data_IF_315717484907
#
_entry.id   IF_315717484907
#
_cell.length_a   1.000
_cell.length_b   1.000
_cell.length_c   1.000
_cell.angle_alpha   90.00
_cell.angle_beta   90.00
_cell.angle_gamma   90.00
#
_symmetry.space_group_name_H-M   'P 1'
#
loop_
_entity.id
_entity.type
_entity.pdbx_description
1 polymer ?
#
# COMPACT_ATOMS: atom_id res chain seq x y z
N UNK A 1 -75.04 19.98 10.97
CA UNK A 1 -74.91 20.39 12.62
C UNK A 1 -73.57 19.58 13.19
N UNK A 2 -72.85 20.51 13.52
CA UNK A 2 -71.48 20.57 14.43
C UNK A 2 -70.32 19.42 13.84
N UNK A 3 -69.32 20.12 12.75
CA UNK A 3 -67.97 20.06 12.99
C UNK A 3 -66.96 20.59 14.60
N UNK A 4 -66.61 19.12 14.27
CA UNK A 4 -64.92 19.38 15.66
C UNK A 4 -63.68 20.18 15.49
N UNK A 5 -63.20 21.30 15.31
CA UNK A 5 -61.83 21.61 14.99
C UNK A 5 -60.92 20.80 15.67
N UNK A 6 -59.88 20.68 15.05
CA UNK A 6 -58.98 20.12 15.07
C UNK A 6 -57.67 20.38 15.83
N UNK A 7 -57.80 20.44 17.14
CA UNK A 7 -56.45 21.26 18.00
C UNK A 7 -55.19 20.80 17.32
N UNK A 8 -54.53 22.14 16.58
CA UNK A 8 -52.75 21.62 16.19
C UNK A 8 -52.39 21.67 17.35
N UNK A 9 -51.15 20.77 17.98
CA UNK A 9 -50.32 20.91 19.09
C UNK A 9 -49.06 22.12 18.89
N UNK A 10 -49.46 23.37 18.68
CA UNK A 10 -48.23 24.33 18.95
C UNK A 10 -47.39 24.38 19.86
N UNK A 11 -48.07 23.90 20.71
CA UNK A 11 -46.99 23.25 21.89
C UNK A 11 -45.68 22.93 22.33
N UNK A 12 -45.72 21.73 21.28
CA UNK A 12 -44.97 20.79 21.01
C UNK A 12 -43.53 21.35 19.91
N UNK A 13 -44.00 21.93 19.27
CA UNK A 13 -42.62 23.01 18.50
C UNK A 13 -42.29 24.18 19.02
N UNK A 14 -42.52 24.35 19.77
CA UNK A 14 -41.87 25.25 20.82
C UNK A 14 -40.89 25.01 22.29
N UNK A 15 -41.23 23.69 22.14
CA UNK A 15 -40.02 23.25 23.45
C UNK A 15 -38.69 22.35 22.52
N UNK A 16 -39.08 21.87 21.14
CA UNK A 16 -37.95 21.60 19.92
C UNK A 16 -37.14 22.94 20.05
N UNK A 17 -37.95 23.96 19.56
CA UNK A 17 -36.58 25.53 19.25
C UNK A 17 -36.29 25.56 20.59
N UNK A 18 -36.55 25.40 21.17
CA UNK A 18 -35.44 25.86 22.97
C UNK A 18 -34.68 24.59 23.44
N UNK A 19 -34.72 23.66 22.22
CA UNK A 19 -33.79 22.40 22.69
C UNK A 19 -32.73 22.55 21.62
N UNK A 20 -33.15 23.22 19.96
CA UNK A 20 -32.09 23.18 19.09
C UNK A 20 -31.60 24.53 19.50
N UNK A 21 -31.65 25.67 19.93
CA UNK A 21 -31.54 26.80 20.78
C UNK A 21 -30.25 26.99 21.50
N UNK A 22 -30.60 25.42 22.38
CA UNK A 22 -29.67 25.11 23.62
C UNK A 22 -28.58 24.03 23.33
N UNK A 23 -28.91 23.54 21.67
CA UNK A 23 -27.46 22.36 21.05
C UNK A 23 -26.52 23.91 20.05
N UNK A 24 -27.00 25.23 20.01
CA UNK A 24 -26.48 25.30 18.65
C UNK A 24 -24.87 25.97 19.52
N UNK A 25 -23.70 25.01 19.54
CA UNK A 25 -22.46 25.72 19.80
C UNK A 25 -21.83 27.18 19.53
N UNK A 26 -21.97 28.20 20.51
CA UNK A 26 -21.54 29.23 19.99
C UNK A 26 -20.42 29.09 19.03
N UNK A 27 -20.59 30.55 18.02
CA UNK A 27 -19.44 30.53 16.42
C UNK A 27 -18.20 30.55 17.31
N UNK A 28 -17.90 31.18 18.27
CA UNK A 28 -16.42 31.32 18.76
C UNK A 28 -15.62 29.93 18.83
N UNK A 29 -16.13 29.26 19.32
CA UNK A 29 -15.54 27.97 19.35
C UNK A 29 -15.65 26.81 18.16
N UNK A 30 -16.38 27.51 17.16
CA UNK A 30 -16.52 26.78 16.13
C UNK A 30 -15.26 26.67 15.26
N UNK A 31 -14.67 27.78 15.13
CA UNK A 31 -13.58 28.32 14.41
C UNK A 31 -12.25 27.68 15.01
N UNK A 32 -12.18 27.16 16.50
CA UNK A 32 -11.07 26.83 16.90
C UNK A 32 -10.80 25.37 17.21
N UNK A 33 -12.46 24.75 16.80
CA UNK A 33 -12.62 23.12 16.71
C UNK A 33 -11.95 22.90 15.31
N UNK A 34 -12.21 23.99 14.05
CA UNK A 34 -12.25 23.79 12.60
C UNK A 34 -10.89 23.65 12.39
N UNK A 35 -10.08 24.25 13.07
CA UNK A 35 -8.23 24.45 13.17
C UNK A 35 -7.62 23.46 13.54
N UNK A 36 -8.15 22.90 14.53
CA UNK A 36 -7.64 21.36 15.14
C UNK A 36 -8.23 19.77 14.43
N UNK A 37 -9.16 19.92 13.68
CA UNK A 37 -10.08 19.10 13.15
C UNK A 37 -8.69 18.73 11.62
N UNK A 38 -8.38 19.38 11.17
CA UNK A 38 -7.35 18.37 10.29
C UNK A 38 -5.80 18.63 10.25
N UNK A 39 -5.44 18.32 11.50
CA UNK A 39 -4.10 18.05 11.88
C UNK A 39 -4.01 16.63 12.81
N UNK A 40 -3.35 15.77 11.83
CA UNK A 40 -3.13 14.57 12.62
C UNK A 40 -1.53 14.86 13.19
N UNK A 41 -1.37 13.85 14.43
CA UNK A 41 -0.12 13.64 14.58
C UNK A 41 0.39 11.93 14.91
N UNK A 42 1.59 11.64 14.36
CA UNK A 42 1.78 10.59 14.06
C UNK A 42 3.17 10.43 14.32
N UNK A 43 3.92 8.98 15.17
CA UNK A 43 4.13 9.00 15.54
C UNK A 43 5.18 7.82 14.66
N UNK A 44 4.85 7.62 13.79
CA UNK A 44 5.21 6.37 12.79
C UNK A 44 6.32 6.58 11.96
N UNK A 45 5.49 7.79 10.85
CA UNK A 45 7.03 8.20 10.18
C UNK A 45 6.95 9.76 9.44
N UNK A 46 7.50 10.15 8.97
CA UNK A 46 7.53 12.00 8.38
C UNK A 46 6.50 12.09 7.20
N UNK A 47 5.79 13.03 7.89
CA UNK A 47 4.76 12.93 7.06
C UNK A 47 4.70 13.52 5.42
N UNK A 48 5.99 14.44 5.29
CA UNK A 48 6.57 14.83 3.67
C UNK A 48 7.02 14.10 2.69
N UNK A 49 7.90 13.00 3.63
CA UNK A 49 9.30 12.26 2.72
C UNK A 49 8.84 10.47 2.99
N UNK A 50 8.55 10.20 4.74
CA UNK A 50 8.58 9.38 4.71
C UNK A 50 10.13 8.67 4.87
N UNK A 51 10.92 9.24 5.11
CA UNK A 51 12.80 9.03 5.12
C UNK A 51 12.81 8.23 6.21
N UNK A 52 12.03 8.52 7.02
CA UNK A 52 12.41 7.71 8.60
C UNK A 52 11.27 7.39 8.82
N UNK A 53 11.37 5.68 10.05
CA UNK A 53 10.41 4.62 10.54
C UNK A 53 10.56 4.70 11.84
N UNK A 54 9.48 5.06 12.52
CA UNK A 54 9.69 5.50 13.97
C UNK A 54 11.33 5.99 14.62
N UNK A 55 11.58 7.39 13.93
CA UNK A 55 13.21 8.11 14.15
C UNK A 55 13.85 7.11 13.45
N UNK A 56 14.27 5.98 12.79
CA UNK A 56 15.34 5.46 12.14
C UNK A 56 15.38 6.01 10.82
N UNK A 57 16.26 6.49 10.54
CA UNK A 57 16.19 6.60 8.95
C UNK A 57 16.24 5.69 8.05
N UNK A 58 15.20 6.18 6.80
CA UNK A 58 15.43 4.98 6.03
C UNK A 58 16.70 4.39 5.03
N UNK A 59 17.86 4.91 5.70
CA UNK A 59 19.44 4.84 4.70
C UNK A 59 20.01 3.87 5.87
N UNK A 60 19.71 4.50 7.29
CA UNK A 60 20.08 3.02 8.27
C UNK A 60 19.69 1.67 7.98
N UNK A 61 18.47 1.94 7.44
CA UNK A 61 17.18 0.43 7.73
C UNK A 61 17.66 -0.31 6.49
N UNK A 62 17.64 0.84 5.29
CA UNK A 62 18.05 0.03 3.99
C UNK A 62 19.37 -0.57 4.36
N UNK A 63 20.40 -0.42 4.87
CA UNK A 63 21.51 -0.56 5.02
C UNK A 63 22.12 -2.32 6.02
N UNK A 64 20.97 -2.06 6.78
CA UNK A 64 21.38 -3.07 8.20
C UNK A 64 20.51 -4.36 8.29
N UNK A 65 18.96 -3.81 8.09
CA UNK A 65 17.77 -4.99 8.48
C UNK A 65 16.87 -5.17 6.82
N UNK A 66 16.46 -6.04 7.83
CA UNK A 66 15.10 -6.95 6.35
C UNK A 66 13.66 -6.28 6.93
N UNK A 67 13.09 -6.41 5.65
CA UNK A 67 11.58 -6.53 5.66
C UNK A 67 11.02 -7.27 7.13
N UNK A 68 11.10 -8.13 7.84
CA UNK A 68 10.66 -8.45 8.77
C UNK A 68 10.85 -7.36 10.01
N UNK A 69 12.34 -7.13 10.12
CA UNK A 69 12.81 -6.31 11.07
C UNK A 69 11.63 -5.12 10.77
N UNK A 70 11.81 -4.48 9.49
CA UNK A 70 11.23 -3.33 9.55
C UNK A 70 9.62 -3.23 9.76
N UNK A 71 9.03 -4.51 9.74
CA UNK A 71 7.57 -4.52 9.98
C UNK A 71 7.66 -4.77 11.52
N UNK A 72 8.42 -5.56 12.16
CA UNK A 72 8.43 -5.63 13.73
C UNK A 72 8.24 -4.19 14.05
N UNK A 73 9.42 -3.17 13.91
CA UNK A 73 9.49 -1.96 14.15
C UNK A 73 8.26 -1.01 13.83
N UNK A 74 7.86 -1.00 12.63
CA UNK A 74 6.36 -0.48 12.88
C UNK A 74 5.12 -1.16 13.28
N UNK A 75 4.77 -2.38 13.49
CA UNK A 75 3.89 -2.72 14.82
C UNK A 75 4.27 -2.38 16.09
N UNK A 76 5.88 -2.34 16.38
CA UNK A 76 5.83 -2.33 18.18
C UNK A 76 6.49 -1.37 18.51
N UNK A 77 6.89 -0.47 17.46
CA UNK A 77 7.59 1.28 17.70
C UNK A 77 8.88 1.13 18.06
N UNK A 78 9.40 -0.18 17.95
CA UNK A 78 11.20 -0.50 18.23
C UNK A 78 11.68 -1.57 17.80
N UNK A 79 13.14 -1.61 16.98
CA UNK A 79 13.27 -2.59 16.58
C UNK A 79 13.69 -4.04 17.27
N UNK A 80 13.34 -4.75 16.77
CA UNK A 80 13.46 -6.54 18.15
C UNK A 80 14.79 -6.55 18.20
N UNK A 81 15.08 -6.81 19.55
CA UNK A 81 16.62 -8.08 19.46
C UNK A 81 15.95 -9.39 18.87
N UNK A 82 16.83 -10.00 19.10
CA UNK A 82 17.35 -11.31 18.68
C UNK A 82 16.47 -12.44 19.05
N UNK A 83 15.90 -12.33 20.27
CA UNK A 83 14.89 -13.38 20.53
C UNK A 83 13.50 -12.58 20.04
N UNK A 84 13.21 -11.40 20.00
CA UNK A 84 12.10 -10.92 19.79
C UNK A 84 11.94 -11.06 18.45
N UNK A 85 13.05 -11.09 17.33
CA UNK A 85 13.09 -11.26 15.50
C UNK A 85 12.56 -12.74 15.62
N UNK A 86 13.08 -14.00 16.55
CA UNK A 86 13.19 -15.12 16.20
C UNK A 86 12.30 -15.90 16.79
N UNK A 87 11.13 -15.04 17.62
CA UNK A 87 9.73 -15.41 18.03
C UNK A 87 8.85 -14.58 17.08
N UNK A 88 8.91 -13.75 16.48
CA UNK A 88 8.53 -12.78 15.43
C UNK A 88 7.95 -13.60 14.35
N UNK A 89 8.98 -14.39 13.19
CA UNK A 89 9.63 -15.30 12.52
C UNK A 89 8.88 -16.67 12.55
N UNK A 90 9.53 -17.12 13.72
CA UNK A 90 8.44 -18.24 14.25
C UNK A 90 6.56 -18.45 13.79
N UNK A 91 6.51 -17.22 14.75
CA UNK A 91 4.95 -17.04 14.40
C UNK A 91 4.63 -17.11 12.82
N UNK A 92 5.16 -15.71 12.28
CA UNK A 92 4.88 -16.15 10.75
C UNK A 92 5.17 -17.48 10.49
N UNK A 93 5.98 -18.05 10.39
CA UNK A 93 6.23 -19.41 9.81
C UNK A 93 4.52 -20.24 9.90
N UNK A 94 4.91 -20.48 11.47
CA UNK A 94 3.39 -21.48 12.16
C UNK A 94 1.83 -20.91 11.33
N UNK A 95 1.97 -19.66 10.85
CA UNK A 95 0.58 -19.29 9.83
C UNK A 95 0.84 -19.28 8.33
N UNK A 96 2.07 -20.24 8.43
CA UNK A 96 2.08 -20.02 6.64
C UNK A 96 0.85 -20.78 5.59
N UNK A 97 -0.30 -21.65 6.56
CA UNK A 97 -1.18 -22.25 6.21
C UNK A 97 -2.44 -21.13 5.47
N UNK A 98 -2.76 -21.07 4.26
CA UNK A 98 -4.02 -20.46 4.13
C UNK A 98 -5.24 -21.54 4.38
N UNK A 99 -6.33 -20.46 4.60
CA UNK A 99 -7.77 -21.29 4.79
C UNK A 99 -7.94 -22.08 3.60
N UNK A 100 -8.29 -23.37 3.39
CA UNK A 100 -8.67 -24.19 2.48
C UNK A 100 -9.61 -23.36 1.94
N UNK A 101 -10.90 -22.75 1.74
CA UNK A 101 -11.75 -22.25 0.70
C UNK A 101 -10.99 -21.16 -0.11
N UNK A 102 -10.03 -20.43 0.86
CA UNK A 102 -9.27 -19.16 0.36
C UNK A 102 -8.14 -19.91 -1.11
N UNK A 103 -7.28 -20.91 -1.05
CA UNK A 103 -7.00 -21.93 -1.69
C UNK A 103 -7.98 -22.47 -2.91
N UNK A 104 -8.97 -23.09 -2.40
CA UNK A 104 -10.19 -23.23 -3.28
C UNK A 104 -10.62 -21.76 -4.29
N UNK A 105 -10.97 -20.75 -4.09
CA UNK A 105 -10.95 -19.27 -4.08
C UNK A 105 -9.73 -19.06 -5.25
N UNK A 106 -8.78 -19.60 -5.15
CA UNK A 106 -7.65 -19.24 -5.84
C UNK A 106 -7.79 -19.54 -7.35
N UNK A 107 -7.35 -21.48 -6.73
CA UNK A 107 -7.89 -22.05 -7.85
C UNK A 107 -9.24 -21.69 -9.06
N UNK A 108 -10.15 -21.39 -8.60
CA UNK A 108 -11.35 -21.19 -9.77
C UNK A 108 -11.74 -19.77 -10.06
N UNK A 109 -10.94 -18.97 -9.52
CA UNK A 109 -10.83 -17.60 -10.35
C UNK A 109 -9.88 -17.85 -12.03
N UNK A 110 -10.67 -16.78 -12.81
CA UNK A 110 -9.84 -17.34 -14.04
C UNK A 110 -8.35 -16.85 -13.71
N UNK A 111 -7.54 -17.01 -14.87
CA UNK A 111 -6.37 -17.21 -14.71
C UNK A 111 -5.79 -15.14 -15.41
N UNK A 112 -6.92 -14.70 -16.13
CA UNK A 112 -6.35 -13.47 -16.58
C UNK A 112 -6.98 -12.38 -15.48
N UNK A 113 -7.30 -12.40 -14.17
CA UNK A 113 -7.62 -11.78 -13.52
C UNK A 113 -6.34 -11.21 -12.73
N UNK A 114 -6.40 -10.26 -12.51
CA UNK A 114 -4.91 -9.18 -12.19
C UNK A 114 -5.04 -9.27 -11.06
N UNK A 115 -3.66 -9.80 -10.26
CA UNK A 115 -3.40 -9.92 -8.86
C UNK A 115 -3.58 -9.03 -8.19
N UNK A 116 -3.51 -7.92 -8.20
CA UNK A 116 -3.70 -6.56 -7.04
C UNK A 116 -5.06 -6.69 -6.96
N UNK A 117 -6.08 -7.28 -8.08
CA UNK A 117 -7.22 -6.79 -7.94
C UNK A 117 -7.71 -8.39 -7.40
N UNK A 118 -7.14 -9.37 -7.58
CA UNK A 118 -7.60 -10.45 -6.55
C UNK A 118 -7.04 -10.50 -5.22
N UNK A 119 -5.75 -9.59 -4.68
CA UNK A 119 -5.44 -10.17 -3.26
C UNK A 119 -6.41 -8.66 -2.82
N UNK A 120 -6.93 -7.43 -3.29
CA UNK A 120 -7.67 -6.72 -2.54
C UNK A 120 -9.15 -7.49 -2.60
N UNK A 121 -9.62 -8.25 -2.97
CA UNK A 121 -10.90 -8.86 -3.41
C UNK A 121 -10.77 -10.29 -2.03
N UNK A 122 -9.61 -10.81 -2.07
CA UNK A 122 -9.41 -12.05 -1.01
C UNK A 122 -9.10 -11.68 0.53
N UNK A 123 -8.00 -10.19 0.55
CA UNK A 123 -8.17 -9.86 1.54
C UNK A 123 -9.69 -9.45 2.35
N UNK A 124 -10.54 -9.21 1.66
CA UNK A 124 -11.85 -8.76 2.67
C UNK A 124 -12.63 -10.35 3.09
N UNK A 125 -12.26 -11.25 2.27
CA UNK A 125 -12.71 -12.26 2.69
C UNK A 125 -12.30 -13.09 3.77
N UNK A 126 -10.93 -12.84 4.25
CA UNK A 126 -10.25 -13.41 5.13
C UNK A 126 -10.58 -13.49 6.83
N UNK A 127 -11.65 -12.06 7.28
CA UNK A 127 -11.82 -12.51 8.41
C UNK A 127 -12.99 -13.21 8.71
N UNK A 128 -13.68 -13.72 7.21
CA UNK A 128 -14.66 -14.96 7.66
C UNK A 128 -13.96 -16.20 7.89
N UNK A 129 -12.49 -16.28 7.69
CA UNK A 129 -11.85 -17.18 8.49
C UNK A 129 -11.02 -17.14 9.37
N UNK A 130 -11.01 -16.21 9.68
CA UNK A 130 -10.56 -15.74 11.31
C UNK A 130 -11.11 -15.42 12.79
N UNK A 131 -11.22 -16.50 13.24
CA UNK A 131 -12.15 -16.66 14.62
C UNK A 131 -11.69 -15.45 15.25
N UNK A 132 -10.70 -14.94 15.53
CA UNK A 132 -10.10 -13.73 16.66
C UNK A 132 -10.42 -12.25 15.36
N UNK A 133 -11.04 -12.22 14.34
CA UNK A 133 -10.96 -11.09 13.20
C UNK A 133 -12.26 -10.33 13.84
N UNK A 134 -13.19 -10.60 14.78
CA UNK A 134 -14.10 -9.52 15.47
C UNK A 134 -13.70 -8.95 16.81
N UNK A 135 -12.25 -9.24 17.32
CA UNK A 135 -12.07 -8.23 18.12
C UNK A 135 -10.99 -7.48 17.74
N UNK A 136 -11.46 -5.62 18.52
CA UNK A 136 -10.57 -4.82 18.03
C UNK A 136 -9.76 -4.41 19.91
N UNK A 137 -9.37 -5.23 19.82
CA UNK A 137 -8.22 -5.26 21.19
C UNK A 137 -7.03 -5.47 20.19
N UNK A 138 -5.97 -4.45 20.88
CA UNK A 138 -4.98 -4.37 20.08
C UNK A 138 -3.84 -5.82 20.13
N UNK A 139 -4.04 -6.71 21.16
CA UNK A 139 -3.48 -7.65 20.97
C UNK A 139 -4.05 -8.49 19.52
N UNK A 140 -5.31 -8.65 18.96
CA UNK A 140 -5.91 -9.03 18.42
C UNK A 140 -6.08 -8.74 16.70
N UNK A 141 -5.34 -6.92 16.86
CA UNK A 141 -4.60 -6.32 15.79
C UNK A 141 -3.51 -7.31 15.27
N UNK A 142 -2.44 -6.98 16.37
CA UNK A 142 -1.27 -7.59 15.84
C UNK A 142 -1.20 -8.88 15.45
N UNK A 143 -2.18 -10.13 15.87
CA UNK A 143 -2.32 -11.32 15.58
C UNK A 143 -2.84 -11.14 14.13
N UNK A 144 -4.02 -10.23 13.82
CA UNK A 144 -4.27 -10.49 12.52
C UNK A 144 -3.24 -9.48 11.74
N UNK A 145 -2.25 -8.89 11.82
CA UNK A 145 -1.23 -8.35 11.16
C UNK A 145 -0.45 -9.70 10.83
N UNK A 146 0.08 -10.10 11.57
CA UNK A 146 1.30 -11.55 11.72
C UNK A 146 0.63 -12.69 10.94
N UNK A 147 -1.09 -12.78 10.92
CA UNK A 147 -1.79 -13.16 9.67
C UNK A 147 -1.60 -12.34 8.25
N UNK A 148 -1.96 -11.19 7.96
CA UNK A 148 -1.88 -10.84 6.80
C UNK A 148 -0.52 -10.87 6.00
N UNK A 149 0.46 -10.41 7.23
CA UNK A 149 2.15 -10.74 6.39
C UNK A 149 2.58 -11.79 5.91
N UNK A 150 1.45 -13.26 6.50
CA UNK A 150 1.64 -14.10 5.68
C UNK A 150 0.63 -14.67 4.73
N UNK A 151 -0.53 -14.40 4.94
CA UNK A 151 -1.24 -15.06 3.84
C UNK A 151 -1.46 -13.87 2.71
N UNK A 152 -1.27 -12.87 2.66
CA UNK A 152 -1.28 -11.86 1.48
C UNK A 152 0.05 -12.40 0.56
N UNK A 153 1.20 -12.73 0.87
CA UNK A 153 1.98 -13.32 -0.04
C UNK A 153 2.39 -14.84 -0.75
N UNK A 154 1.45 -15.32 0.54
CA UNK A 154 0.91 -17.31 0.46
C UNK A 154 0.05 -16.99 -1.18
N UNK A 155 -1.02 -16.03 -0.50
CA UNK A 155 -2.21 -16.04 -1.97
C UNK A 155 -1.60 -15.59 -3.07
N UNK A 156 -0.62 -14.57 -3.05
CA UNK A 156 0.21 -14.12 -4.32
C UNK A 156 1.07 -14.84 -5.24
N UNK A 157 1.28 -15.69 -3.99
CA UNK A 157 2.39 -16.83 -4.67
C UNK A 157 1.84 -18.25 -5.28
N UNK A 158 0.57 -18.77 -4.35
CA UNK A 158 -0.47 -19.81 -4.99
C UNK A 158 -1.01 -19.70 -6.48
N UNK A 159 -1.39 -17.99 -6.50
CA UNK A 159 -1.98 -17.24 -7.37
C UNK A 159 -1.03 -17.40 -8.83
N UNK A 160 -0.03 -16.98 -8.50
CA UNK A 160 1.00 -16.66 -9.57
C UNK A 160 1.73 -18.22 -10.27
N UNK A 161 2.05 -18.77 -9.07
CA UNK A 161 2.45 -19.92 -9.36
C UNK A 161 1.19 -21.15 -10.40
N UNK A 162 0.05 -20.83 -10.31
CA UNK A 162 -1.25 -21.25 -11.06
C UNK A 162 -0.98 -20.71 -12.68
N UNK A 163 -1.03 -19.24 -12.30
CA UNK A 163 -0.76 -18.66 -13.79
C UNK A 163 0.29 -19.23 -14.60
N UNK A 164 1.56 -19.29 -14.02
CA UNK A 164 2.79 -19.59 -14.60
C UNK A 164 2.78 -21.45 -15.10
N UNK A 165 1.75 -21.55 -14.31
CA UNK A 165 1.74 -23.19 -14.66
C UNK A 165 3.09 -23.88 -13.76
N UNK A 166 3.33 -23.76 -13.08
CA UNK A 166 4.28 -23.89 -12.10
C UNK A 166 3.64 -24.75 -10.68
N UNK A 167 4.21 -25.95 -10.01
CA UNK A 167 3.62 -26.56 -8.85
C UNK A 167 3.68 -25.94 -7.32
N UNK A 168 2.69 -26.27 -7.22
CA UNK A 168 2.03 -25.88 -5.63
C UNK A 168 3.58 -26.10 -4.78
N UNK A 169 3.87 -24.71 -4.04
CA UNK A 169 4.82 -24.75 -3.40
C UNK A 169 4.67 -23.88 -1.65
N UNK A 170 5.43 -24.22 -0.73
CA UNK A 170 5.36 -24.10 0.43
C UNK A 170 6.43 -22.91 1.00
N UNK A 171 6.33 -22.25 2.12
CA UNK A 171 7.33 -21.58 2.88
C UNK A 171 8.34 -22.24 3.15
N UNK A 172 10.10 -22.56 2.90
CA UNK A 172 11.12 -22.93 3.62
C UNK A 172 11.12 -22.21 4.94
N UNK A 173 10.32 -22.90 6.16
CA UNK A 173 11.16 -22.25 7.60
C UNK A 173 11.95 -22.22 8.13
N UNK A 174 13.25 -22.77 7.06
CA UNK A 174 14.57 -22.50 7.72
C UNK A 174 15.19 -21.31 6.66
N UNK A 175 14.82 -21.23 5.63
CA UNK A 175 14.91 -19.59 4.58
C UNK A 175 14.99 -18.12 4.94
N UNK A 176 15.40 -17.34 4.90
CA UNK A 176 15.01 -15.93 5.34
C UNK A 176 13.61 -15.58 3.97
N UNK A 177 12.85 -14.67 5.01
CA UNK A 177 11.68 -14.45 4.62
C UNK A 177 11.10 -13.62 2.73
N UNK A 178 12.14 -13.08 2.76
CA UNK A 178 11.91 -12.61 1.25
C UNK A 178 12.72 -13.15 0.26
N UNK A 179 13.53 -14.06 0.91
CA UNK A 179 14.22 -15.00 -0.17
C UNK A 179 13.37 -15.83 -0.67
N UNK A 180 12.74 -16.44 0.21
CA UNK A 180 11.29 -17.23 0.02
C UNK A 180 10.24 -16.86 -0.76
N UNK A 181 9.83 -15.88 -0.43
CA UNK A 181 9.10 -14.89 -1.25
C UNK A 181 9.71 -14.42 -3.02
N UNK A 182 11.13 -14.09 -3.19
CA UNK A 182 11.69 -13.64 -4.27
C UNK A 182 11.24 -15.17 -5.40
N UNK A 183 12.01 -15.98 -4.32
CA UNK A 183 12.37 -17.66 -4.47
C UNK A 183 10.91 -17.97 -5.53
N UNK A 184 9.88 -17.75 -4.65
CA UNK A 184 8.42 -18.92 -4.82
C UNK A 184 7.77 -18.00 -6.06
N UNK A 185 7.96 -16.64 -6.59
CA UNK A 185 7.31 -15.75 -7.16
C UNK A 185 8.48 -16.04 -8.74
N UNK A 186 9.28 -15.87 -8.58
CA UNK A 186 10.22 -16.37 -9.53
C UNK A 186 10.74 -17.71 -10.09
N UNK A 187 10.57 -18.37 -9.17
CA UNK A 187 10.96 -19.91 -9.60
C UNK A 187 12.62 -19.86 -9.96
N UNK A 188 13.43 -18.71 -8.71
CA UNK A 188 14.86 -18.38 -8.82
C UNK A 188 15.17 -18.11 -7.55
N UNK A 189 16.57 -19.01 -7.66
CA UNK A 189 16.92 -18.85 -5.98
C UNK A 189 17.46 -17.20 -6.19
N UNK A 190 17.42 -15.83 -5.43
CA UNK A 190 18.33 -15.07 -5.85
C UNK A 190 19.53 -15.15 -5.24
N UNK A 191 20.52 -13.95 -5.84
CA UNK A 191 21.60 -14.03 -5.39
C UNK A 191 22.06 -13.26 -4.35
N UNK A 192 22.79 -12.95 -3.39
CA UNK A 192 22.86 -12.28 -2.30
C UNK A 192 22.79 -10.78 -2.69
N UNK A 193 23.07 -10.33 -3.74
CA UNK A 193 22.85 -8.79 -3.76
C UNK A 193 21.51 -9.02 -4.27
N UNK A 194 21.28 -10.08 -5.41
CA UNK A 194 19.14 -9.78 -5.37
C UNK A 194 18.53 -9.92 -4.37
N UNK A 195 18.67 -10.67 -3.17
CA UNK A 195 18.44 -10.87 -1.86
C UNK A 195 18.32 -9.28 -1.31
N UNK A 196 19.35 -8.41 -1.07
CA UNK A 196 19.42 -7.08 -0.81
C UNK A 196 18.82 -6.71 -0.93
N UNK A 197 18.65 -6.08 -3.08
CA UNK A 197 17.97 -5.32 -3.70
C UNK A 197 16.46 -5.59 -3.16
N UNK A 198 15.72 -6.97 -3.29
CA UNK A 198 14.45 -7.44 -3.00
C UNK A 198 14.43 -6.86 -1.67
N UNK A 199 14.92 -6.97 -0.44
CA UNK A 199 14.87 -6.58 0.87
C UNK A 199 14.10 -5.23 0.89
N UNK A 200 15.80 -4.32 0.64
CA UNK A 200 15.33 -2.76 0.43
C UNK A 200 14.37 -2.30 -0.62
N UNK A 201 13.89 -3.02 -1.76
CA UNK A 201 12.65 -2.85 -2.28
C UNK A 201 11.33 -3.06 -1.31
N UNK A 202 11.22 -3.74 -0.43
CA UNK A 202 9.79 -4.07 0.83
C UNK A 202 10.20 -3.12 1.53
N UNK A 203 10.93 -2.89 2.09
CA UNK A 203 11.70 -2.37 3.63
C UNK A 203 11.26 -0.40 3.47
N UNK A 204 11.21 -0.40 2.00
CA UNK A 204 11.51 1.32 1.73
C UNK A 204 10.02 1.45 1.06
N UNK A 205 8.86 0.70 0.68
CA UNK A 205 7.56 0.67 0.69
C UNK A 205 7.24 0.51 1.31
N UNK A 206 7.29 -0.10 2.56
CA UNK A 206 6.69 -0.58 4.15
C UNK A 206 5.73 0.64 4.43
N UNK A 207 6.20 1.72 4.55
CA UNK A 207 5.59 3.26 5.12
C UNK A 207 5.59 4.64 3.95
N UNK A 208 5.17 5.09 3.48
CA UNK A 208 4.89 6.30 2.88
C UNK A 208 4.35 7.25 3.47
N UNK A 209 4.29 7.99 4.77
CA UNK A 209 3.63 8.86 5.18
C UNK A 209 2.34 8.95 5.62
N UNK A 210 1.53 9.76 5.47
CA UNK A 210 0.08 9.98 5.58
C UNK A 210 -0.56 10.13 3.99
N UNK A 211 -1.05 9.08 3.58
CA UNK A 211 -1.20 9.39 2.12
C UNK A 211 -3.12 8.37 1.99
N UNK A 212 -3.76 8.69 0.96
CA UNK A 212 -4.92 8.46 0.84
C UNK A 212 -5.25 6.95 1.45
N UNK A 213 -4.43 5.91 1.63
CA UNK A 213 -3.94 4.82 1.94
C UNK A 213 -4.05 4.75 3.38
N UNK A 214 -3.34 5.00 4.01
CA UNK A 214 -2.89 5.48 5.68
C UNK A 214 -4.31 6.00 6.24
N UNK A 215 -5.12 6.81 5.60
CA UNK A 215 -5.94 7.56 6.04
C UNK A 215 -7.30 6.74 5.89
N UNK A 216 -7.39 5.92 4.73
CA UNK A 216 -8.88 5.55 4.59
C UNK A 216 -8.73 3.90 5.59
N UNK A 217 -7.53 3.78 5.99
CA UNK A 217 -7.43 2.44 6.64
C UNK A 217 -7.44 2.70 8.51
N UNK A 218 -7.05 4.31 8.49
CA UNK A 218 -7.34 5.06 10.13
C UNK A 218 -9.04 5.64 10.01
N UNK A 219 -9.79 5.60 9.04
CA UNK A 219 -10.79 6.20 9.24
C UNK A 219 -12.14 4.61 9.63
N UNK A 220 -11.37 3.52 8.76
CA UNK A 220 -12.08 2.23 9.45
C UNK A 220 -11.86 1.70 10.52
N UNK A 221 -10.53 2.10 11.10
CA UNK A 221 -10.02 1.85 12.53
C UNK A 221 -10.81 2.52 13.68
N UNK A 222 -10.82 3.88 12.95
CA UNK A 222 -11.75 4.93 14.33
C UNK A 222 -13.21 4.78 14.31
N UNK A 223 -14.06 3.64 13.54
CA UNK A 223 -15.00 3.52 13.29
C UNK A 223 -15.66 1.70 14.09
N UNK A 224 -14.29 1.43 14.54
CA UNK A 224 -14.31 -0.04 14.89
C UNK A 224 -13.95 -0.99 13.92
N UNK A 225 -14.00 -0.96 12.75
CA UNK A 225 -13.63 -1.75 11.76
C UNK A 225 -12.52 -2.82 12.32
N UNK A 226 -12.17 -3.83 11.47
CA UNK A 226 -11.30 -4.97 12.24
C UNK A 226 -10.17 -4.63 11.35
N UNK A 227 -8.61 -5.15 11.87
CA UNK A 227 -7.83 -4.81 10.74
C UNK A 227 -7.85 -5.26 9.33
N UNK A 228 -8.32 -6.25 8.77
CA UNK A 228 -8.37 -6.98 7.65
C UNK A 228 -9.39 -5.97 6.77
N UNK A 229 -10.60 -5.46 7.38
CA UNK A 229 -11.48 -4.26 6.73
C UNK A 229 -10.50 -2.87 6.61
N UNK A 230 -9.71 -2.46 7.27
CA UNK A 230 -8.75 -1.27 7.53
C UNK A 230 -7.88 -1.52 6.32
N UNK A 231 -7.35 -2.72 6.22
CA UNK A 231 -6.10 -3.15 5.01
C UNK A 231 -7.01 -3.17 3.87
N UNK A 232 -7.98 -4.13 3.73
CA UNK A 232 -8.63 -3.82 2.14
C UNK A 232 -8.92 -2.93 1.86
N UNK A 233 -9.79 -1.46 2.85
CA UNK A 233 -9.96 -0.32 2.53
C UNK A 233 -8.82 0.57 2.00
N UNK A 234 -7.75 0.26 2.90
CA UNK A 234 -6.58 0.75 2.20
C UNK A 234 -5.80 0.57 0.85
N UNK A 235 -5.85 -1.10 0.36
CA UNK A 235 -5.60 -1.34 -0.70
C UNK A 235 -6.59 -0.99 -1.84
N UNK A 236 -7.88 -1.00 -1.68
CA UNK A 236 -8.63 0.16 -2.68
C UNK A 236 -8.41 1.23 -3.10
N UNK A 237 -8.48 2.17 -2.02
CA UNK A 237 -8.05 3.45 -2.29
C UNK A 237 -7.19 3.53 -3.00
N UNK A 238 -5.96 2.70 -3.32
CA UNK A 238 -4.91 2.72 -4.53
C UNK A 238 -5.24 2.94 -5.57
N UNK A 239 -5.52 3.58 -6.24
CA UNK A 239 -6.11 3.28 -7.96
C UNK A 239 -5.40 1.97 -8.61
N UNK A 240 -6.26 1.68 -9.40
CA UNK A 240 -5.79 -0.05 -10.07
C UNK A 240 -5.06 0.58 -11.04
N UNK A 241 -3.95 0.18 -11.57
CA UNK A 241 -2.62 0.17 -12.03
C UNK A 241 -3.48 -0.26 -13.86
N UNK A 242 -4.42 0.45 -14.08
CA UNK A 242 -3.96 -0.03 -15.98
C UNK A 242 -3.01 0.25 -16.70
N UNK A 243 -1.85 0.03 -16.25
CA UNK A 243 -0.45 1.25 -16.90
C UNK A 243 0.39 -0.70 -17.13
N UNK A 244 -0.14 -1.18 -16.68
CA UNK A 244 0.43 -2.79 -16.83
C UNK A 244 1.07 -2.64 -18.30
N UNK A 245 0.36 -2.85 -18.99
CA UNK A 245 0.23 -2.33 -20.61
C UNK A 245 1.72 -0.96 -21.10
N UNK A 246 1.46 -0.61 -19.99
CA UNK A 246 2.45 0.79 -20.62
C UNK A 246 3.77 0.00 -20.04
N UNK A 247 3.92 -0.46 -18.91
CA UNK A 247 5.05 -0.72 -18.26
C UNK A 247 5.65 -2.22 -19.01
N UNK A 248 5.10 -3.07 -19.35
CA UNK A 248 5.69 -4.18 -20.46
C UNK A 248 5.87 -3.29 -21.41
N UNK A 249 4.91 -2.71 -22.39
CA UNK A 249 5.58 -1.73 -23.54
C UNK A 249 7.05 -1.32 -23.07
N UNK A 250 7.40 -0.59 -22.18
CA UNK A 250 8.58 0.00 -21.70
C UNK A 250 9.85 -0.94 -21.48
N UNK A 251 9.28 -1.53 -20.85
CA UNK A 251 10.44 -2.85 -20.52
C UNK A 251 10.72 -3.83 -21.61
N UNK A 252 9.93 -3.99 -22.92
CA UNK A 252 10.12 -4.55 -23.99
C UNK A 252 11.18 -3.57 -24.71
N UNK A 253 10.90 -2.54 -25.14
CA UNK A 253 11.59 -1.81 -25.82
C UNK A 253 13.23 -1.54 -25.33
N UNK A 254 13.11 -1.21 -23.84
CA UNK A 254 14.72 -1.10 -23.12
C UNK A 254 15.76 -2.83 -23.22
N UNK A 255 14.48 -3.76 -23.03
CA UNK A 255 15.17 -5.01 -23.40
C UNK A 255 15.75 -5.30 -24.87
N UNK A 256 15.25 -4.94 -25.80
CA UNK A 256 15.74 -5.12 -27.05
C UNK A 256 17.15 -3.95 -27.56
N UNK A 257 17.60 -2.98 -26.11
CA UNK A 257 18.90 -2.69 -25.84
C UNK A 257 19.07 -1.74 -27.58
N UNK A 258 17.97 -1.73 -28.57
CA UNK A 258 18.11 -0.81 -29.48
C UNK A 258 17.82 0.89 -29.48
N UNK A 259 19.32 1.38 -29.28
CA UNK A 259 19.29 2.91 -29.24
C UNK A 259 17.95 3.60 -30.30
N UNK A 260 17.84 3.63 -31.16
CA UNK A 260 17.11 4.30 -32.05
C UNK A 260 15.68 3.88 -31.60
N UNK A 261 15.37 2.49 -31.49
CA UNK A 261 13.74 2.02 -30.72
C UNK A 261 13.90 2.43 -29.73
N UNK A 262 14.73 2.52 -28.86
CA UNK A 262 14.48 3.61 -27.47
C UNK A 262 13.79 5.21 -26.99
N UNK A 263 15.21 6.13 -28.01
CA UNK A 263 15.05 6.88 -28.56
C UNK A 263 13.53 7.26 -29.60
N UNK A 264 13.36 6.28 -30.25
CA UNK A 264 11.95 6.58 -30.63
C UNK A 264 10.51 6.52 -29.91
N UNK A 265 10.68 5.39 -28.91
CA UNK A 265 9.73 5.02 -27.69
C UNK A 265 9.23 6.52 -27.05
N UNK A 266 10.81 7.09 -26.32
CA UNK A 266 10.82 7.86 -25.54
C UNK A 266 10.26 9.78 -26.26
N UNK A 267 10.16 9.60 -27.66
CA UNK A 267 10.09 10.61 -28.20
C UNK A 267 8.94 11.15 -28.51
N UNK A 268 7.74 9.52 -28.45
CA UNK A 268 6.73 9.29 -28.59
C UNK A 268 5.73 9.81 -27.19
N UNK A 269 6.13 9.46 -25.95
CA UNK A 269 5.66 9.22 -24.84
C UNK A 269 5.00 10.44 -24.35
N UNK A 270 3.36 10.45 -24.26
CA UNK A 270 2.92 11.76 -23.65
C UNK A 270 3.45 12.15 -22.50
N UNK A 271 3.07 13.28 -21.91
CA UNK A 271 3.57 13.83 -20.41
C UNK A 271 2.72 12.71 -19.54
N UNK A 272 1.38 12.48 -20.16
CA UNK A 272 0.47 11.35 -19.41
C UNK A 272 0.86 9.73 -18.91
N UNK A 273 1.43 9.54 -20.23
CA UNK A 273 2.13 8.28 -20.37
C UNK A 273 3.24 7.91 -19.45
N UNK A 274 3.99 9.08 -19.75
CA UNK A 274 5.26 9.24 -18.96
C UNK A 274 5.22 9.08 -17.02
N UNK A 275 3.80 9.67 -17.02
CA UNK A 275 3.64 9.57 -15.09
C UNK A 275 3.46 8.16 -14.96
N UNK A 276 2.14 6.93 -16.03
CA UNK A 276 1.90 6.27 -15.78
C UNK A 276 2.80 5.09 -15.60
N UNK A 277 4.66 5.60 -16.42
CA UNK A 277 5.69 4.89 -16.11
C UNK A 277 6.41 5.14 -14.91
N UNK A 278 5.85 5.92 -13.99
CA UNK A 278 6.51 6.80 -12.62
C UNK A 278 7.24 7.75 -13.12
N UNK A 279 6.95 8.82 -13.98
CA UNK A 279 7.61 9.80 -13.97
C UNK A 279 6.97 11.16 -12.96
N UNK A 280 7.68 12.32 -12.67
CA UNK A 280 6.35 13.13 -11.91
C UNK A 280 7.18 14.50 -12.24
N UNK A 281 6.92 15.52 -11.29
CA UNK A 281 7.30 16.86 -10.39
C UNK A 281 8.45 16.76 -9.79
N UNK A 282 8.75 17.87 -10.19
CA UNK A 282 10.77 17.99 -9.06
C UNK A 282 10.59 17.18 -7.34
N UNK A 283 9.52 17.21 -6.69
CA UNK A 283 9.59 16.80 -5.46
C UNK A 283 9.85 15.33 -5.01
N UNK A 284 10.40 14.80 -5.56
CA UNK A 284 11.26 13.76 -5.95
C UNK A 284 12.78 13.32 -6.08
N UNK A 285 13.02 14.37 -6.82
CA UNK A 285 14.72 14.45 -7.06
C UNK A 285 15.58 13.94 -6.73
N UNK A 286 15.51 14.19 -5.61
CA UNK A 286 16.52 13.97 -4.29
C UNK A 286 16.38 12.31 -3.24
N UNK A 287 14.80 11.94 -3.20
CA UNK A 287 14.71 10.95 -2.71
C UNK A 287 15.62 9.90 -2.78
N UNK A 288 15.56 9.08 -0.96
CA UNK A 288 16.15 8.50 -0.95
C UNK A 288 15.69 7.16 -1.54
N UNK A 289 14.65 6.86 -1.63
CA UNK A 289 14.57 5.61 -2.17
C UNK A 289 14.79 5.79 -4.15
N UNK A 290 14.69 6.93 -4.77
CA UNK A 290 15.30 6.62 -6.32
C UNK A 290 16.80 6.65 -5.78
N UNK A 291 17.55 7.10 -5.44
CA UNK A 291 19.01 6.73 -5.24
C UNK A 291 19.58 5.08 -4.62
N UNK A 292 18.87 5.05 -4.04
CA UNK A 292 18.90 3.09 -3.56
C UNK A 292 19.05 2.13 -4.50
N UNK A 293 17.08 2.54 -5.13
CA UNK A 293 16.72 1.55 -6.29
C UNK A 293 17.61 1.94 -7.41
N UNK A 294 18.30 3.15 -7.89
CA UNK A 294 19.02 3.45 -8.94
C UNK A 294 20.34 2.37 -8.55
N UNK A 295 20.80 2.83 -7.26
CA UNK A 295 22.45 2.22 -7.34
C UNK A 295 22.13 0.53 -6.75
N UNK A 296 20.76 -0.44 -7.12
CA UNK A 296 20.60 -1.46 -7.68
C UNK A 296 20.50 -1.79 -8.41
N UNK A 297 19.60 -0.94 -9.51
CA UNK A 297 19.77 -1.76 -10.62
C UNK A 297 20.82 -1.25 -11.68
N UNK A 298 21.90 -0.45 -11.27
CA UNK A 298 23.36 -0.28 -11.53
C UNK A 298 23.72 -1.66 -11.44
N UNK A 299 24.26 -2.18 -10.43
CA UNK A 299 24.79 -3.36 -9.80
C UNK A 299 24.13 -4.78 -10.69
N UNK A 300 22.47 -4.58 -10.17
CA UNK A 300 22.01 -6.34 -10.81
C UNK A 300 21.96 -5.62 -12.62
N UNK A 301 22.40 -5.18 -13.35
CA UNK A 301 22.10 -4.68 -14.65
C UNK A 301 23.50 -5.30 -14.80
N UNK A 302 25.07 -5.15 -14.13
CA UNK A 302 26.46 -5.47 -14.15
C UNK A 302 25.98 -7.40 -13.96
N UNK A 303 25.59 -7.65 -12.87
CA UNK A 303 25.23 -8.93 -12.60
C UNK A 303 24.11 -10.17 -13.67
N UNK A 304 23.71 -9.44 -14.50
CA UNK A 304 22.54 -9.93 -14.91
C UNK A 304 22.98 -9.70 -16.43
N UNK A 305 23.93 -9.29 -17.00
CA UNK A 305 24.65 -8.51 -18.41
C UNK A 305 23.34 -7.75 -19.25
N UNK A 306 22.54 -6.95 -18.40
CA UNK A 306 21.47 -6.07 -18.67
C UNK A 306 21.83 -4.57 -18.71
N UNK A 307 23.18 -4.50 -18.77
CA UNK A 307 23.69 -3.20 -18.91
C UNK A 307 23.60 -1.90 -19.88
N UNK A 308 23.32 -2.82 -21.34
CA UNK A 308 22.84 -2.32 -22.42
C UNK A 308 21.38 -1.86 -21.94
N UNK A 309 20.71 -2.27 -21.15
CA UNK A 309 19.05 -1.92 -20.88
C UNK A 309 19.17 -0.88 -20.23
N UNK A 310 20.08 -1.06 -18.99
CA UNK A 310 20.53 0.18 -18.32
C UNK A 310 20.92 1.51 -18.34
N UNK A 311 22.09 0.90 -19.65
CA UNK A 311 22.26 2.38 -20.67
C UNK A 311 20.98 3.03 -21.29
N UNK A 312 19.97 2.71 -21.87
CA UNK A 312 19.26 2.69 -22.90
C UNK A 312 18.11 3.27 -21.57
N UNK A 313 17.53 2.97 -20.57
CA UNK A 313 16.76 3.52 -19.16
C UNK A 313 17.61 5.25 -19.13
N UNK A 314 18.43 5.19 -18.95
CA UNK A 314 19.01 6.59 -18.53
C UNK A 314 18.97 7.60 -19.82
N UNK A 315 18.99 6.90 -21.02
CA UNK A 315 18.69 7.65 -22.13
C UNK A 315 17.51 8.41 -22.28
N UNK A 316 16.50 7.43 -22.16
CA UNK A 316 14.79 7.23 -21.79
C UNK A 316 14.54 8.55 -21.08
N UNK A 317 15.18 8.41 -19.60
CA UNK A 317 14.91 9.74 -18.77
C UNK A 317 15.59 10.95 -19.31
N UNK A 318 16.44 10.91 -19.88
CA UNK A 318 16.98 12.38 -20.13
C UNK A 318 15.91 12.68 -21.38
N UNK A 319 15.40 11.94 -22.27
CA UNK A 319 14.75 12.10 -23.13
C UNK A 319 13.13 12.71 -23.06
N UNK A 320 12.76 11.76 -22.47
CA UNK A 320 11.14 12.20 -21.50
C UNK A 320 11.39 13.86 -20.65
N UNK A 321 12.74 13.68 -19.76
CA UNK A 321 12.74 15.11 -18.91
C UNK A 321 12.98 16.51 -20.19
N UNK A 322 13.76 16.25 -21.39
CA UNK A 322 14.03 17.34 -22.15
C UNK A 322 12.81 17.20 -22.95
N UNK A 323 11.55 16.36 -22.88
CA UNK A 323 10.32 17.28 -23.69
C UNK A 323 9.31 16.92 -22.80
N UNK A 324 9.26 16.51 -21.65
CA UNK A 324 8.05 16.71 -20.78
C UNK A 324 8.41 17.69 -19.57
N UNK A 325 9.39 18.05 -19.51
CA UNK A 325 9.96 18.78 -17.59
C UNK A 325 9.83 17.18 -16.68
N UNK A 326 9.06 16.06 -17.06
CA UNK A 326 9.10 14.72 -15.69
C UNK A 326 10.67 14.17 -15.36
N UNK A 327 10.58 14.23 -14.56
CA UNK A 327 11.96 13.67 -13.57
C UNK A 327 11.43 12.17 -13.42
N UNK A 328 12.35 10.73 -13.78
CA UNK A 328 12.17 9.88 -13.13
C UNK A 328 11.90 9.68 -11.65
N UNK A 329 10.60 8.98 -11.10
CA UNK A 329 10.53 9.13 -9.76
C UNK A 329 11.21 7.02 -9.23
N UNK A 330 10.68 7.08 -7.77
CA UNK A 330 11.54 5.86 -7.65
C UNK A 330 10.77 4.39 -7.64
N UNK A 331 9.30 4.50 -8.76
CA UNK A 331 8.09 3.50 -9.16
C UNK A 331 8.90 3.31 -10.66
N UNK A 332 9.41 4.48 -11.48
CA UNK A 332 10.58 3.62 -12.51
C UNK A 332 11.57 2.82 -12.59
N UNK A 333 12.63 3.59 -11.37
CA UNK A 333 13.25 2.42 -11.03
C UNK A 333 12.93 1.22 -10.48
N UNK A 334 12.51 1.36 -9.46
CA UNK A 334 11.84 -0.38 -8.94
C UNK A 334 11.06 -1.34 -9.82
N UNK A 335 10.71 -0.68 -10.94
CA UNK A 335 9.80 -1.47 -12.36
C UNK A 335 11.43 -2.18 -12.69
N UNK A 336 12.12 -1.51 -13.54
CA UNK A 336 13.43 -2.09 -13.54
C UNK A 336 13.97 -2.86 -12.92
N UNK A 337 14.42 -2.47 -11.62
CA UNK A 337 15.06 -3.64 -9.98
C UNK A 337 13.90 -4.62 -10.17
N UNK A 338 13.19 -4.81 -10.05
CA UNK A 338 11.99 -6.22 -10.33
C UNK A 338 12.22 -7.04 -11.47
N UNK A 339 12.32 -6.11 -12.80
CA UNK A 339 12.84 -7.27 -14.19
C UNK A 339 14.08 -7.59 -14.00
N UNK A 340 15.13 -6.72 -13.82
CA UNK A 340 16.31 -7.44 -13.12
C UNK A 340 16.43 -8.46 -12.15
N UNK A 341 15.54 -8.70 -11.05
CA UNK A 341 15.73 -9.74 -10.39
C UNK A 341 15.00 -10.77 -10.89
N UNK A 342 14.14 -10.74 -11.88
CA UNK A 342 13.24 -11.74 -12.82
C UNK A 342 12.15 -12.04 -12.58
N UNK A 343 11.47 -10.75 -11.69
CA UNK A 343 9.86 -10.97 -11.27
C UNK A 343 9.28 -10.47 -12.71
N UNK A 344 8.25 -11.24 -12.66
CA UNK A 344 7.28 -10.70 -13.88
C UNK A 344 6.61 -9.55 -13.43
N UNK A 345 6.79 -7.96 -14.46
CA UNK A 345 6.66 -7.10 -14.54
C UNK A 345 4.35 -6.51 -13.62
N UNK A 346 3.83 -7.15 -14.02
CA UNK A 346 2.41 -7.84 -13.50
C UNK A 346 2.76 -8.02 -11.62
N UNK A 347 3.82 -8.16 -11.38
CA UNK A 347 3.85 -8.15 -9.73
C UNK A 347 4.48 -7.00 -9.26
N UNK A 348 4.24 -6.09 -9.49
CA UNK A 348 5.19 -4.73 -9.09
C UNK A 348 3.85 -4.00 -8.05
N UNK A 349 2.63 -4.02 -8.39
CA UNK A 349 1.56 -3.26 -8.19
C UNK A 349 1.24 -4.47 -6.20
N UNK A 350 0.95 -5.67 -6.72
CA UNK A 350 0.90 -6.89 -5.48
C UNK A 350 2.04 -6.74 -4.82
N UNK A 351 3.37 -6.31 -4.96
CA UNK A 351 4.41 -6.45 -4.37
C UNK A 351 4.40 -5.63 -3.04
N UNK A 352 3.79 -4.02 -4.03
CA UNK A 352 3.76 -2.76 -3.41
C UNK A 352 2.43 -2.71 -2.43
N UNK A 353 1.40 -3.38 -2.69
CA UNK A 353 0.31 -3.32 -1.82
C UNK A 353 0.90 -4.34 -0.69
N UNK A 354 1.52 -5.57 -0.56
CA UNK A 354 1.90 -6.57 0.35
C UNK A 354 2.89 -5.83 1.06
N UNK A 355 3.68 -4.94 0.67
CA UNK A 355 4.94 -4.64 1.81
C UNK A 355 4.49 -3.20 2.26
N UNK A 356 3.12 -2.77 2.17
CA UNK A 356 2.76 -1.48 2.86
C UNK A 356 1.99 -2.12 4.14
N UNK A 357 1.26 -3.37 4.60
CA UNK A 357 0.62 -3.64 5.36
C UNK A 357 1.44 -3.11 6.60
N UNK A 358 2.56 -3.38 7.00
CA UNK A 358 2.96 -2.69 8.40
C UNK A 358 2.89 -1.85 8.43
N UNK A 359 2.79 -0.76 7.52
CA UNK A 359 3.00 0.55 7.90
C UNK A 359 1.00 0.82 7.78
N UNK A 360 0.49 0.38 6.85
CA UNK A 360 -1.06 0.33 7.67
C UNK A 360 -1.45 -0.25 8.57
N UNK A 361 -1.10 -0.96 8.84
CA UNK A 361 -1.55 -1.58 10.28
C UNK A 361 -1.08 -0.26 11.79
N UNK A 362 0.45 0.01 11.73
CA UNK A 362 1.09 0.89 12.24
C UNK A 362 -0.24 2.05 12.49
N UNK A 363 -0.71 2.49 11.21
CA UNK A 363 -1.75 3.58 11.57
C UNK A 363 -3.11 3.20 12.15
N UNK A 364 -3.53 1.81 12.03
CA UNK A 364 -4.38 1.29 12.24
C UNK A 364 -4.13 1.32 13.95
N UNK A 365 -2.78 0.80 14.77
CA UNK A 365 -2.79 0.74 15.93
C UNK A 365 -2.82 2.26 16.77
N UNK A 366 -2.03 3.05 15.97
CA UNK A 366 -1.73 4.69 16.62
C UNK A 366 -3.53 4.84 16.38
N UNK A 367 -4.31 4.73 15.51
CA UNK A 367 -5.51 5.44 15.39
C UNK A 367 -6.33 4.77 16.60
N UNK A 368 -6.75 3.56 16.76
CA UNK A 368 -6.88 2.58 17.93
C UNK A 368 -6.86 3.73 19.37
N UNK A 369 -5.44 4.39 19.69
CA UNK A 369 -4.99 4.95 20.77
C UNK A 369 -5.62 6.24 21.28
N UNK A 370 -5.91 6.81 19.55
CA UNK A 370 -6.21 8.58 19.41
C UNK A 370 -8.11 8.76 19.29
N UNK A 371 -8.97 7.73 19.26
CA UNK A 371 -9.69 7.95 19.16
C UNK A 371 -10.76 7.83 18.24
N UNK A 372 -12.30 8.73 17.86
CA UNK A 372 -12.69 8.40 16.24
C UNK A 372 -12.33 9.90 15.50
N UNK A 373 -11.86 9.21 13.91
CA UNK A 373 -11.96 10.62 12.91
C UNK A 373 -13.23 11.34 12.93
N UNK A 374 -13.28 12.55 13.48
CA UNK A 374 -14.18 13.04 13.38
C UNK A 374 -14.47 13.78 11.50
N UNK A 375 -15.65 13.28 10.98
CA UNK A 375 -16.02 13.95 9.61
C UNK A 375 -15.46 15.66 9.09
N UNK A 376 -14.63 15.89 8.42
CA UNK A 376 -14.69 17.29 7.40
C UNK A 376 -16.17 17.68 8.15
N UNK A 377 -16.42 19.16 8.41
CA UNK A 377 -17.42 19.72 8.20
C UNK A 377 -18.03 19.59 6.28
N UNK A 378 -19.56 19.00 6.73
CA UNK A 378 -20.12 19.62 5.02
C UNK A 378 -20.96 20.31 5.21
N UNK A 379 -20.95 20.95 3.81
CA UNK A 379 -21.73 22.40 3.76
C UNK A 379 -22.71 21.54 2.69
N UNK A 380 -23.97 21.97 2.56
CA UNK A 380 -25.31 21.48 1.92
C UNK A 380 -24.98 22.51 0.60
N UNK A 381 -25.03 22.34 -0.67
CA UNK A 381 -25.18 23.14 -1.68
C UNK A 381 -26.40 22.61 -2.46
N UNK A 382 -27.09 21.57 -2.35
CA UNK A 382 -28.39 21.39 -3.06
C UNK A 382 -29.40 22.40 -3.28
N UNK A 383 -30.48 21.88 -3.72
CA UNK A 383 -31.47 22.75 -3.68
C UNK A 383 -32.28 22.53 -2.63
N UNK A 384 -32.30 24.07 -1.70
CA UNK A 384 -33.55 24.05 -0.55
C UNK A 384 -34.77 23.17 -0.51
N UNK A 385 -35.67 24.29 -1.32
CA UNK A 385 -36.77 23.94 -1.97
C UNK A 385 -37.34 23.43 -3.15
N UNK A 386 -37.65 22.11 -3.07
CA UNK A 386 -38.14 21.37 -4.19
C UNK A 386 -39.99 21.28 -3.79
N UNK A 387 -40.33 22.15 -4.51
CA UNK A 387 -42.28 21.95 -4.38
C UNK A 387 -42.41 20.02 -4.89
N UNK A 388 -43.32 19.92 -4.27
CA UNK A 388 -43.98 18.57 -4.78
C UNK A 388 -44.41 19.21 -5.72
N UNK A 389 -44.29 18.47 -6.95
CA UNK A 389 -45.72 18.58 -7.98
C UNK A 389 -46.61 17.66 -7.77
#
# INVERSE_FOLDING_TARGET
>A
MHGSPHHRPEHLFSGLAKLVDRLSVPDDDAATYADNLNTFTTRISQPHNGEHYRGYSLNYLARRHTFPEVSYLLLNGTLPHHEELADFQSILTERSALPRPISEIIQQTPLHVDASEFIRAVCALLPLFDSQSKSGAEDSVHWQAQKLLMHIPLILIERQRLVDGWPPATFDPDMHWSVNLAQLLTNRTPTPLGERAFEVLLLTRAERGYDAAAHAARLVASRGGNLYAAIATAMNSIPLDDWQLDRESAINVLSEGNRYSIERWARNLLPGDARKLGFGSDVEKESLRLQLFNTFCHYLAEENDLVPMERGARRAEKIIFELTGLLPRSEWAALRMLYYLGFDISLNQPLQLLSRIPGWTAHVLEQLQQGPLVPSRLDYEGPIHRLES
#
